data_IF_225549788299
#
_entry.id   IF_225549788299
#
_cell.length_a   1.000
_cell.length_b   1.000
_cell.length_c   1.000
_cell.angle_alpha   90.00
_cell.angle_beta   90.00
_cell.angle_gamma   90.00
#
_symmetry.space_group_name_H-M   'P 1'
#
loop_
_entity.id
_entity.type
_entity.pdbx_description
1 polymer ?
#
# COMPACT_ATOMS: atom_id res chain seq x y z
N UNK A 1 6.39 30.22 -1.61
CA UNK A 1 6.99 30.34 -2.36
C UNK A 1 6.22 30.72 -3.73
N UNK A 2 7.07 31.48 -4.06
CA UNK A 2 6.03 32.25 -5.26
C UNK A 2 6.15 31.31 -6.21
N UNK A 3 5.38 31.42 -7.31
CA UNK A 3 4.82 30.40 -8.63
C UNK A 3 5.79 30.80 -9.53
N UNK A 4 6.39 32.13 -9.82
CA UNK A 4 7.40 32.22 -10.56
C UNK A 4 8.80 31.07 -9.84
N UNK A 5 9.41 30.93 -8.91
CA UNK A 5 10.32 30.38 -8.41
C UNK A 5 10.01 28.60 -9.22
N UNK A 6 9.05 28.07 -8.71
CA UNK A 6 8.59 26.89 -9.20
C UNK A 6 8.75 26.73 -10.85
N UNK A 7 8.27 27.57 -11.48
CA UNK A 7 8.19 27.59 -13.22
C UNK A 7 9.79 27.64 -13.55
N UNK A 8 10.73 28.92 -12.82
CA UNK A 8 12.03 28.81 -13.16
C UNK A 8 12.88 27.59 -12.97
N UNK A 9 12.04 27.16 -11.91
CA UNK A 9 12.63 25.50 -11.42
C UNK A 9 12.63 24.55 -12.65
N UNK A 10 11.21 24.27 -13.65
CA UNK A 10 10.92 23.69 -13.75
C UNK A 10 11.45 23.86 -15.24
N UNK A 11 11.43 24.85 -15.74
CA UNK A 11 12.13 25.48 -17.02
C UNK A 11 13.96 25.20 -16.69
N UNK A 12 14.33 25.39 -15.82
CA UNK A 12 15.81 24.68 -16.07
C UNK A 12 16.17 23.00 -15.73
N UNK A 13 15.09 22.20 -15.46
CA UNK A 13 14.66 21.25 -15.44
C UNK A 13 14.33 20.43 -17.00
N UNK A 14 14.03 21.31 -17.56
CA UNK A 14 13.37 21.19 -18.83
C UNK A 14 14.77 21.28 -19.93
N UNK A 15 15.29 22.27 -19.58
CA UNK A 15 16.52 22.38 -20.39
C UNK A 15 17.71 21.48 -19.97
N UNK A 16 17.94 21.05 -19.25
CA UNK A 16 18.81 20.26 -18.78
C UNK A 16 18.67 18.86 -19.15
N UNK A 17 17.63 18.24 -18.87
CA UNK A 17 17.22 16.82 -18.84
C UNK A 17 16.08 16.43 -19.69
N UNK A 18 15.56 17.35 -20.77
CA UNK A 18 14.29 17.05 -21.59
C UNK A 18 15.05 16.43 -23.42
N UNK A 19 16.71 16.62 -22.98
CA UNK A 19 17.05 16.15 -24.29
C UNK A 19 16.81 14.15 -23.84
N UNK A 20 16.39 13.52 -22.59
CA UNK A 20 16.58 12.40 -22.67
C UNK A 20 15.44 12.17 -21.54
N UNK A 21 14.93 12.46 -20.89
CA UNK A 21 13.21 12.53 -20.21
C UNK A 21 12.31 12.77 -20.94
N UNK A 22 11.40 12.32 -21.26
CA UNK A 22 10.17 12.26 -22.25
C UNK A 22 9.23 12.48 -21.22
N UNK A 23 8.52 11.99 -20.07
CA UNK A 23 7.82 11.79 -18.99
C UNK A 23 8.20 12.39 -17.46
N UNK A 24 7.20 13.30 -17.63
CA UNK A 24 7.55 14.58 -16.28
C UNK A 24 5.91 14.09 -15.58
N UNK A 25 6.35 14.53 -14.43
CA UNK A 25 5.48 14.97 -13.36
C UNK A 25 5.78 16.12 -12.57
N UNK A 26 4.58 17.21 -12.28
CA UNK A 26 5.03 18.41 -12.25
C UNK A 26 4.94 17.92 -10.00
N UNK A 27 3.83 17.91 -9.98
CA UNK A 27 4.10 17.66 -8.34
C UNK A 27 3.25 16.03 -7.68
N UNK A 28 3.62 15.54 -7.19
CA UNK A 28 3.45 14.50 -6.30
C UNK A 28 2.39 14.62 -5.59
N UNK A 29 1.36 13.76 -5.18
CA UNK A 29 -0.08 14.09 -4.00
C UNK A 29 -0.20 15.17 -3.58
N UNK A 30 -0.92 16.30 -4.43
CA UNK A 30 -1.07 17.70 -4.12
C UNK A 30 -1.93 17.77 -2.48
N UNK A 31 -2.63 16.93 -2.81
CA UNK A 31 -3.96 16.67 -1.77
C UNK A 31 -3.46 16.57 -0.68
N UNK A 32 -2.29 15.27 -0.51
CA UNK A 32 -1.40 14.82 1.02
C UNK A 32 -0.93 16.31 1.61
N UNK A 33 -0.24 16.64 0.71
CA UNK A 33 1.30 17.87 0.88
C UNK A 33 0.07 19.15 1.51
N UNK A 34 -1.44 19.48 1.06
CA UNK A 34 -1.89 20.16 1.38
C UNK A 34 -2.87 20.32 2.45
N UNK A 35 -3.15 18.55 2.86
CA UNK A 35 -4.07 18.35 4.28
C UNK A 35 -3.23 18.12 5.09
N UNK A 36 -2.21 17.24 5.23
CA UNK A 36 -1.64 16.84 5.98
C UNK A 36 -0.55 18.34 6.35
N UNK A 37 0.03 18.88 5.12
CA UNK A 37 0.72 20.35 5.53
C UNK A 37 0.19 21.44 6.40
N UNK A 38 -0.81 21.01 5.83
CA UNK A 38 -1.58 22.56 6.44
C UNK A 38 -3.17 22.63 7.28
N UNK A 39 -3.58 21.61 6.89
CA UNK A 39 -4.93 21.32 7.45
C UNK A 39 -4.58 20.86 9.18
N UNK A 40 -4.00 19.18 9.29
CA UNK A 40 -3.40 18.84 10.10
C UNK A 40 -2.46 18.92 10.51
N UNK A 41 -1.12 19.35 10.51
CA UNK A 41 -0.04 19.71 10.66
C UNK A 41 1.00 18.32 10.75
N UNK A 42 0.51 17.68 10.48
CA UNK A 42 1.29 16.34 10.45
C UNK A 42 2.54 16.30 9.91
N UNK A 43 2.44 16.89 8.41
CA UNK A 43 3.42 17.22 7.55
C UNK A 43 4.22 18.43 7.71
N UNK A 44 5.32 18.46 7.03
CA UNK A 44 6.12 19.84 6.99
C UNK A 44 5.43 20.81 6.07
N UNK A 45 4.72 22.10 6.65
CA UNK A 45 5.30 22.56 7.39
C UNK A 45 4.96 22.52 8.76
N UNK A 46 3.92 21.67 9.18
CA UNK A 46 3.39 21.51 10.28
C UNK A 46 2.62 22.68 10.88
N UNK A 47 1.67 23.38 10.01
CA UNK A 47 0.44 24.01 10.16
C UNK A 47 -0.85 23.64 10.63
N UNK A 48 -1.81 23.73 11.48
CA UNK A 48 -3.13 23.46 11.64
C UNK A 48 -3.71 24.13 12.82
N UNK A 49 -5.24 23.85 12.75
CA UNK A 49 -5.94 24.79 14.18
C UNK A 49 -6.17 23.61 14.96
N UNK A 50 -6.07 23.84 15.88
CA UNK A 50 -5.86 22.45 17.27
C UNK A 50 -7.23 22.06 17.49
N UNK A 51 -7.59 20.77 18.43
CA UNK A 51 -8.25 20.63 19.25
C UNK A 51 -9.32 19.08 18.68
N UNK A 52 -9.33 18.50 19.26
CA UNK A 52 -10.18 16.79 19.35
C UNK A 52 -9.28 16.17 20.30
N UNK A 53 -10.47 15.39 21.55
CA UNK A 53 -10.42 15.01 22.34
C UNK A 53 -11.62 13.66 22.66
N UNK A 54 -11.59 12.82 22.32
CA UNK A 54 -12.75 11.32 22.67
C UNK A 54 -12.84 10.89 23.68
N UNK A 55 -13.92 10.01 24.43
CA UNK A 55 -13.70 9.21 25.32
C UNK A 55 -15.17 8.49 24.67
N UNK A 56 -14.77 6.92 24.96
CA UNK A 56 -16.10 5.54 24.61
C UNK A 56 -16.26 4.98 25.62
N UNK A 57 -16.82 4.49 26.23
CA UNK A 57 -17.40 3.17 27.10
C UNK A 57 -18.82 2.48 27.11
N UNK A 58 -19.33 2.10 27.16
CA UNK A 58 -20.95 1.16 27.20
C UNK A 58 -21.05 -0.01 26.69
N UNK A 59 -20.20 -0.98 27.81
CA UNK A 59 -21.14 -2.23 27.89
C UNK A 59 -20.83 -2.82 28.85
N UNK A 60 -21.82 -3.38 29.88
CA UNK A 60 -22.34 -3.83 31.00
C UNK A 60 -23.67 -4.53 31.32
N UNK A 61 -23.82 -5.12 30.45
CA UNK A 61 -25.74 -5.73 30.59
C UNK A 61 -25.94 -7.01 30.07
N UNK A 62 -25.26 -8.08 30.10
CA UNK A 62 -25.63 -9.19 29.49
C UNK A 62 -25.17 -10.27 30.58
N UNK A 63 -26.09 -11.20 31.70
CA UNK A 63 -25.94 -12.35 32.56
C UNK A 63 -27.57 -12.84 32.49
N UNK A 64 -28.12 -13.86 32.27
CA UNK A 64 -29.15 -14.77 32.30
C UNK A 64 -28.68 -15.82 31.97
N UNK A 65 -29.92 -16.47 32.90
CA UNK A 65 -30.07 -18.12 33.23
C UNK A 65 -30.71 -18.69 32.34
N UNK A 66 -29.89 -20.03 32.09
CA UNK A 66 -31.03 -20.88 30.79
C UNK A 66 -29.91 -22.45 30.96
N UNK A 67 -30.77 -23.53 31.56
CA UNK A 67 -30.85 -25.02 31.42
C UNK A 67 -30.35 -26.05 30.41
N UNK A 68 -29.78 -26.68 30.74
CA UNK A 68 -29.54 -27.57 28.87
C UNK A 68 -29.57 -29.02 29.28
N UNK A 69 -29.97 -29.50 27.83
CA UNK A 69 -30.70 -31.16 27.94
C UNK A 69 -29.71 -32.13 27.83
N UNK A 70 -28.10 -31.93 27.54
CA UNK A 70 -27.12 -32.66 27.37
C UNK A 70 -25.70 -31.78 27.40
N UNK A 71 -24.82 -32.48 27.61
CA UNK A 71 -23.44 -32.53 27.91
C UNK A 71 -22.42 -32.97 28.90
N UNK A 72 -21.02 -32.85 29.16
CA UNK A 72 -20.18 -33.26 29.99
C UNK A 72 -19.16 -32.01 30.41
N UNK A 73 -19.73 -31.35 31.13
CA UNK A 73 -18.74 -29.87 31.54
C UNK A 73 -17.44 -30.08 32.28
N UNK A 74 -17.05 -31.35 32.16
CA UNK A 74 -15.67 -31.73 32.72
C UNK A 74 -14.96 -32.06 31.55
N UNK A 75 -15.45 -32.28 29.82
CA UNK A 75 -14.73 -33.00 28.93
C UNK A 75 -15.08 -31.81 27.62
N UNK A 76 -16.16 -31.64 27.75
CA UNK A 76 -16.84 -30.85 26.52
C UNK A 76 -15.97 -29.30 26.03
N UNK A 77 -16.23 -28.14 27.35
CA UNK A 77 -15.72 -26.81 27.33
C UNK A 77 -14.37 -27.35 26.89
N UNK A 78 -13.58 -28.12 27.52
CA UNK A 78 -11.84 -28.17 26.96
C UNK A 78 -12.14 -28.39 25.52
N UNK A 79 -12.72 -29.12 24.60
CA UNK A 79 -12.41 -30.31 23.61
C UNK A 79 -12.96 -28.67 22.72
N UNK A 80 -13.99 -28.18 22.91
CA UNK A 80 -14.87 -26.97 21.88
C UNK A 80 -13.61 -26.15 22.14
N UNK A 81 -12.89 -25.47 23.62
CA UNK A 81 -12.01 -24.75 23.32
C UNK A 81 -10.66 -24.85 23.13
N UNK A 82 -10.24 -25.66 22.90
CA UNK A 82 -9.09 -26.30 22.29
C UNK A 82 -9.25 -26.03 20.69
N UNK A 83 -10.58 -26.40 19.81
CA UNK A 83 -11.05 -26.11 18.66
C UNK A 83 -10.75 -24.96 18.34
N UNK A 84 -11.60 -24.32 19.03
CA UNK A 84 -12.09 -22.64 19.27
C UNK A 84 -10.05 -21.58 18.79
N UNK A 85 -9.32 -22.51 19.89
CA UNK A 85 -8.51 -22.04 19.76
C UNK A 85 -7.15 -21.82 18.35
N UNK A 86 -7.53 -23.53 18.29
CA UNK A 86 -6.80 -23.75 16.92
C UNK A 86 -7.41 -22.99 15.56
N UNK A 87 -8.59 -22.75 15.75
CA UNK A 87 -9.43 -21.78 14.38
C UNK A 87 -9.08 -20.57 14.65
N UNK A 88 -9.32 -20.24 15.83
CA UNK A 88 -8.38 -18.57 15.96
C UNK A 88 -7.10 -18.92 15.59
N UNK A 89 -6.11 -19.32 15.87
CA UNK A 89 -4.79 -19.24 15.41
C UNK A 89 -4.43 -19.29 14.08
N UNK A 90 -5.45 -20.18 13.34
CA UNK A 90 -5.14 -20.56 11.89
C UNK A 90 -5.68 -19.13 11.10
N UNK A 91 -7.13 -18.13 11.85
CA UNK A 91 -7.52 -17.02 11.29
C UNK A 91 -6.58 -15.85 11.73
N UNK A 92 -5.82 -15.85 12.52
CA UNK A 92 -5.03 -14.74 12.94
C UNK A 92 -3.77 -15.23 12.26
N UNK A 93 -3.10 -16.43 11.79
CA UNK A 93 -2.33 -16.59 11.07
C UNK A 93 -2.54 -15.32 9.36
N UNK A 94 -3.70 -16.53 9.10
CA UNK A 94 -4.06 -15.95 7.52
C UNK A 94 -3.91 -14.36 7.88
N UNK A 95 -4.68 -13.79 8.53
CA UNK A 95 -4.54 -12.30 9.19
C UNK A 95 -3.70 -11.45 9.05
N UNK A 96 -2.64 -11.71 9.69
CA UNK A 96 -1.14 -11.69 9.92
C UNK A 96 -0.67 -11.58 8.36
N UNK A 97 -0.84 -12.54 7.88
CA UNK A 97 0.24 -12.82 6.18
C UNK A 97 -0.39 -12.35 5.30
N UNK A 98 -1.95 -11.63 5.14
CA UNK A 98 -3.25 -11.55 4.17
C UNK A 98 -3.18 -9.88 4.55
N UNK A 99 -3.73 -9.62 5.32
CA UNK A 99 -4.62 -8.83 5.32
C UNK A 99 -3.92 -7.59 6.79
N UNK A 100 -3.43 -8.04 7.59
CA UNK A 100 -2.55 -6.68 8.36
C UNK A 100 -1.35 -6.38 7.33
N UNK A 101 -1.43 -4.76 7.48
CA UNK A 101 0.13 -3.98 7.30
C UNK A 101 0.64 -3.71 8.01
N UNK A 102 1.85 -2.71 7.82
CA UNK A 102 2.95 -2.39 8.74
C UNK A 102 1.97 -0.85 9.11
N UNK A 103 0.89 -0.35 8.08
CA UNK A 103 0.37 1.02 8.51
C UNK A 103 -0.97 0.60 8.74
N UNK A 104 -1.26 1.76 10.12
CA UNK A 104 -2.69 1.81 10.90
C UNK A 104 -3.83 2.21 9.43
N UNK A 105 -3.56 2.89 8.17
CA UNK A 105 -3.86 3.76 7.65
C UNK A 105 -4.45 2.94 6.23
N UNK A 106 -3.69 2.05 6.38
CA UNK A 106 -3.13 1.31 4.99
C UNK A 106 -4.42 -0.11 4.81
N UNK A 107 -5.48 -0.28 4.61
CA UNK A 107 -6.04 -1.64 4.01
C UNK A 107 -6.42 -1.88 3.06
N UNK A 108 -5.41 -3.00 2.81
CA UNK A 108 -6.24 -3.98 1.35
C UNK A 108 -6.99 -4.35 1.24
N UNK A 109 -7.49 -3.22 -0.31
CA UNK A 109 -8.94 -3.34 -1.15
C UNK A 109 -8.83 -3.39 -2.68
N UNK A 110 -8.13 -4.51 -3.22
CA UNK A 110 -8.07 -4.46 -4.68
C UNK A 110 -9.36 -3.53 -5.88
N UNK A 111 -10.20 -4.10 -5.37
CA UNK A 111 -11.58 -3.49 -6.38
C UNK A 111 -11.45 -2.14 -6.18
N UNK A 112 -10.70 -1.16 -5.42
CA UNK A 112 -10.88 0.47 -4.94
C UNK A 112 -10.33 0.88 -6.36
N UNK A 113 -8.99 0.37 -6.26
CA UNK A 113 -8.11 0.63 -7.74
C UNK A 113 -8.86 0.49 -8.89
N UNK A 114 -9.61 -0.80 -8.96
CA UNK A 114 -10.75 -0.91 -10.30
C UNK A 114 -11.77 -0.02 -10.33
N UNK A 115 -12.06 0.52 -9.36
CA UNK A 115 -13.73 1.59 -9.62
C UNK A 115 -12.96 3.19 -9.35
N UNK A 116 -11.89 3.11 -9.04
CA UNK A 116 -11.24 4.63 -8.87
C UNK A 116 -10.95 4.82 -10.70
N UNK A 117 -10.16 3.65 -11.53
CA UNK A 117 -9.44 4.03 -12.25
C UNK A 117 -11.35 4.57 -13.58
N UNK A 118 -12.05 3.45 -13.22
CA UNK A 118 -13.15 3.41 -14.37
C UNK A 118 -14.05 4.76 -14.11
N UNK A 119 -13.86 5.15 -12.71
CA UNK A 119 -14.45 6.45 -12.25
C UNK A 119 -13.74 7.44 -13.22
N UNK A 120 -12.41 7.82 -13.09
CA UNK A 120 -11.46 8.53 -13.71
C UNK A 120 -12.08 8.40 -14.99
N UNK A 121 -12.32 7.12 -15.59
CA UNK A 121 -13.01 7.54 -17.32
C UNK A 121 -13.82 7.83 -18.04
N UNK A 122 -15.04 7.48 -16.75
CA UNK A 122 -16.42 8.02 -16.84
C UNK A 122 -15.86 9.40 -16.72
N UNK A 123 -15.67 10.16 -15.67
CA UNK A 123 -16.01 11.37 -15.24
C UNK A 123 -14.79 12.10 -16.23
N UNK A 124 -13.43 11.95 -16.59
CA UNK A 124 -12.46 12.39 -16.84
C UNK A 124 -12.31 12.59 -18.81
N UNK A 125 -13.27 11.68 -19.13
CA UNK A 125 -12.96 11.41 -20.94
C UNK A 125 -11.32 10.31 -20.75
N UNK A 126 -11.73 9.37 -19.91
CA UNK A 126 -10.51 8.46 -20.30
C UNK A 126 -9.23 8.89 -20.31
N UNK A 127 -8.54 9.72 -19.88
CA UNK A 127 -7.22 9.59 -20.11
C UNK A 127 -6.00 8.89 -20.10
N UNK A 128 -5.03 9.13 -20.59
CA UNK A 128 -4.30 7.86 -20.51
C UNK A 128 -3.72 8.38 -18.80
N UNK A 129 -3.48 7.19 -18.51
CA UNK A 129 -3.22 6.86 -16.71
C UNK A 129 -2.00 6.11 -16.62
N UNK A 130 -1.21 6.47 -15.75
CA UNK A 130 0.46 5.85 -15.12
C UNK A 130 -0.15 5.91 -13.73
N UNK A 131 -0.18 4.69 -12.98
CA UNK A 131 -0.56 4.59 -12.19
C UNK A 131 0.92 4.47 -11.00
N UNK A 132 1.28 5.70 -10.67
CA UNK A 132 2.35 6.30 -10.03
C UNK A 132 3.04 5.78 -9.40
N UNK A 133 2.23 5.48 -7.97
CA UNK A 133 2.76 4.64 -7.05
C UNK A 133 1.29 3.72 -6.56
N UNK A 134 1.65 2.51 -6.10
CA UNK A 134 0.87 1.48 -5.18
C UNK A 134 1.73 0.70 -4.73
N UNK A 135 1.18 0.19 -3.69
CA UNK A 135 2.32 -0.44 -2.34
C UNK A 135 1.73 -0.69 -1.25
N UNK A 136 2.26 -1.37 -0.55
CA UNK A 136 2.32 -2.13 0.99
C UNK A 136 3.16 -1.97 2.17
N UNK A 137 2.92 -1.40 2.97
CA UNK A 137 3.78 -1.35 4.32
C UNK A 137 3.99 -2.35 5.15
N UNK A 138 5.50 -3.07 5.86
CA UNK A 138 5.31 -3.84 6.49
C UNK A 138 5.82 -3.31 7.47
N UNK A 139 5.46 -3.66 8.94
CA UNK A 139 6.36 -3.32 10.28
C UNK A 139 7.37 -3.56 10.63
N UNK A 140 8.96 -2.96 11.03
CA UNK A 140 9.86 -3.03 11.18
C UNK A 140 10.05 -3.69 12.48
N UNK A 141 10.82 -4.60 13.18
CA UNK A 141 11.97 -5.25 12.71
C UNK A 141 10.90 -6.24 11.62
N UNK A 142 11.60 -6.74 10.65
CA UNK A 142 11.22 -7.79 9.48
C UNK A 142 11.43 -9.23 10.15
N UNK A 143 11.01 -9.83 10.76
CA UNK A 143 11.24 -11.58 11.38
C UNK A 143 11.47 -11.96 10.39
N UNK A 144 10.91 -12.22 8.81
CA UNK A 144 11.39 -12.91 7.72
C UNK A 144 11.47 -12.06 6.30
N UNK A 145 12.26 -12.09 5.41
CA UNK A 145 12.57 -11.46 4.42
C UNK A 145 11.54 -11.96 3.24
N UNK A 146 11.06 -13.11 3.46
CA UNK A 146 9.78 -13.70 2.65
C UNK A 146 8.59 -12.50 2.62
N UNK A 147 8.42 -11.71 1.73
CA UNK A 147 7.43 -11.06 1.79
C UNK A 147 6.23 -11.03 1.13
N UNK A 148 5.23 -12.48 1.54
CA UNK A 148 3.98 -13.12 0.65
C UNK A 148 2.96 -12.20 0.48
N UNK A 149 3.32 -11.05 1.77
CA UNK A 149 1.85 -9.67 1.59
C UNK A 149 2.06 -9.13 0.47
N UNK A 150 3.27 -8.12 0.56
CA UNK A 150 3.18 -7.62 -0.66
C UNK A 150 3.39 -8.14 -1.98
N UNK A 151 3.97 -9.45 -2.39
CA UNK A 151 3.38 -10.36 -3.60
C UNK A 151 1.88 -10.50 -4.06
N UNK A 152 1.06 -11.08 -2.70
CA UNK A 152 -0.16 -11.05 -2.77
C UNK A 152 -1.15 -9.58 -3.22
N UNK A 153 -0.57 -8.58 -2.39
CA UNK A 153 -1.03 -6.84 -2.76
C UNK A 153 -0.86 -6.97 -4.14
N UNK A 154 0.58 -6.58 -4.66
CA UNK A 154 0.34 -6.43 -5.97
C UNK A 154 -0.32 -7.21 -6.97
N UNK A 155 -0.04 -8.76 -6.72
CA UNK A 155 -0.53 -9.39 -7.67
C UNK A 155 -2.35 -9.42 -7.86
N UNK A 156 -3.05 -8.97 -6.68
CA UNK A 156 -4.73 -8.90 -6.73
C UNK A 156 -4.46 -7.02 -7.42
N UNK A 157 -3.62 -6.12 -7.22
CA UNK A 157 -3.98 -4.88 -7.75
C UNK A 157 -3.33 -5.26 -9.73
N UNK A 158 -2.36 -5.85 -9.79
CA UNK A 158 -1.92 -6.15 -11.25
C UNK A 158 -3.39 -6.88 -12.09
N UNK A 159 -4.19 -7.56 -11.16
CA UNK A 159 -5.37 -8.52 -11.86
C UNK A 159 -6.06 -7.87 -12.02
N UNK A 160 -6.42 -6.87 -11.16
CA UNK A 160 -7.53 -5.44 -11.29
C UNK A 160 -7.41 -4.76 -12.68
N UNK A 161 -6.17 -4.25 -12.78
CA UNK A 161 -5.88 -3.22 -13.74
C UNK A 161 -6.09 -3.99 -15.68
N UNK A 162 -5.39 -5.62 -15.19
CA UNK A 162 -5.42 -5.98 -16.39
C UNK A 162 -7.11 -6.59 -16.85
N UNK A 163 -8.10 -6.65 -15.81
CA UNK A 163 -9.22 -6.62 -16.02
C UNK A 163 -9.79 -5.54 -16.73
N UNK A 164 -8.94 -4.44 -15.88
CA UNK A 164 -9.98 -2.58 -16.77
C UNK A 164 -9.21 -2.93 -18.21
N UNK A 165 -8.27 -2.72 -18.48
CA UNK A 165 -7.65 -3.10 -19.77
C UNK A 165 -7.98 -3.41 -21.08
N UNK A 166 -8.54 -5.04 -20.60
CA UNK A 166 -9.17 -6.03 -21.64
C UNK A 166 -10.49 -6.19 -21.68
N UNK A 167 -11.28 -5.56 -20.77
CA UNK A 167 -12.68 -5.98 -20.83
C UNK A 167 -13.55 -4.30 -20.41
N UNK A 168 -12.91 -3.08 -19.99
CA UNK A 168 -13.67 -2.36 -19.81
C UNK A 168 -13.12 -1.19 -20.07
N UNK A 169 -11.87 -1.33 -20.87
CA UNK A 169 -11.27 -0.63 -22.32
C UNK A 169 -10.46 0.89 -21.45
N UNK A 170 -10.13 0.60 -20.34
CA UNK A 170 -9.58 1.50 -19.15
C UNK A 170 -8.11 2.14 -20.12
N UNK A 171 -7.82 3.61 -20.22
CA UNK A 171 -6.56 3.89 -21.10
C UNK A 171 -5.40 3.83 -20.07
N UNK A 172 -5.25 2.68 -19.32
CA UNK A 172 -4.10 2.39 -18.07
C UNK A 172 -2.82 2.22 -19.07
N UNK A 173 -1.43 2.96 -18.67
CA UNK A 173 -0.45 2.50 -19.50
C UNK A 173 0.73 2.40 -19.06
N UNK A 174 0.67 2.45 -17.54
CA UNK A 174 1.97 1.38 -16.73
C UNK A 174 1.21 1.96 -15.05
N UNK A 175 2.16 1.04 -14.94
CA UNK A 175 2.71 0.87 -13.43
C UNK A 175 3.43 0.90 -12.20
N UNK A 176 3.54 1.67 -11.52
CA UNK A 176 5.13 1.39 -10.76
C UNK A 176 4.99 1.52 -9.23
N UNK A 177 5.53 0.57 -8.71
CA UNK A 177 5.96 -0.35 -7.41
C UNK A 177 6.18 1.18 -6.09
N UNK A 178 5.95 1.64 -5.28
CA UNK A 178 6.09 1.86 -4.28
C UNK A 178 6.48 1.12 -3.14
N UNK A 179 7.53 0.69 -2.63
CA UNK A 179 8.99 1.68 -3.53
C UNK A 179 9.78 0.54 -4.04
N UNK A 180 10.97 1.12 -5.03
CA UNK A 180 11.95 -0.13 -5.42
C UNK A 180 12.81 -0.32 -3.70
N UNK A 181 13.23 1.08 -2.86
CA UNK A 181 13.89 0.26 -1.70
C UNK A 181 12.85 0.81 -0.75
N UNK A 182 13.39 0.22 0.62
CA UNK A 182 13.10 0.69 1.74
C UNK A 182 13.68 2.04 2.16
N UNK A 183 13.06 3.21 2.53
CA UNK A 183 12.78 4.20 2.68
C UNK A 183 12.42 5.16 3.78
N UNK A 184 12.69 6.31 3.96
CA UNK A 184 12.22 6.48 5.06
C UNK A 184 10.24 7.62 4.79
N UNK A 185 9.72 6.76 5.66
CA UNK A 185 8.10 7.11 5.70
C UNK A 185 8.07 7.98 6.47
N UNK A 186 7.91 9.16 5.88
CA UNK A 186 7.60 10.41 6.81
C UNK A 186 7.51 10.37 7.86
N UNK A 187 6.36 10.72 8.87
CA UNK A 187 5.93 10.79 10.07
C UNK A 187 6.46 9.00 10.65
N UNK A 188 6.45 8.24 10.24
CA UNK A 188 6.50 6.49 10.55
C UNK A 188 8.05 6.18 10.66
N UNK A 189 8.61 7.53 9.91
CA UNK A 189 10.03 7.12 9.86
C UNK A 189 10.73 5.85 9.35
N UNK A 190 11.86 4.85 9.54
CA UNK A 190 11.77 3.39 9.45
C UNK A 190 11.16 2.69 10.65
N UNK A 191 9.57 2.74 10.48
CA UNK A 191 9.52 2.13 11.83
C UNK A 191 8.68 1.12 10.67
N UNK A 192 8.69 1.60 9.64
CA UNK A 192 7.19 0.86 8.24
C UNK A 192 8.48 0.48 7.45
N UNK A 193 8.03 -1.02 6.64
CA UNK A 193 9.16 -0.79 5.30
C UNK A 193 8.00 -1.32 3.71
N UNK A 194 8.36 -0.23 2.51
CA UNK A 194 7.55 -0.42 1.44
C UNK A 194 8.48 -0.96 0.52
N UNK A 195 9.72 -1.39 0.71
CA UNK A 195 10.94 -1.55 -0.63
C UNK A 195 10.21 -3.09 -0.88
N UNK A 196 10.53 -3.13 -2.23
CA UNK A 196 10.59 -4.35 -2.86
C UNK A 196 12.17 -5.18 -2.93
N UNK A 197 12.84 -4.01 -2.63
CA UNK A 197 14.12 -4.49 -1.99
C UNK A 197 14.22 -3.85 -0.63
N UNK A 198 15.01 -4.79 0.14
CA UNK A 198 15.37 -4.51 1.46
C UNK A 198 16.33 -3.66 2.03
N UNK A 199 16.93 -2.97 2.71
CA UNK A 199 17.75 -1.89 3.25
C UNK A 199 17.94 -2.54 4.31
N UNK A 200 19.28 -2.87 4.43
CA UNK A 200 19.96 -3.19 6.24
C UNK A 200 20.58 -1.27 6.85
N UNK A 201 20.19 -1.03 7.69
CA UNK A 201 20.52 0.55 7.81
C UNK A 201 21.52 0.65 8.83
N UNK A 202 22.15 -1.02 8.99
CA UNK A 202 23.23 -0.78 10.05
C UNK A 202 24.16 -0.62 9.00
N UNK A 203 24.95 0.74 9.48
CA UNK A 203 25.96 1.60 8.57
C UNK A 203 27.15 0.69 7.64
N UNK A 204 27.21 -0.09 8.48
CA UNK A 204 29.03 -1.11 8.22
C UNK A 204 28.46 -2.33 7.36
N UNK A 205 26.67 -2.61 6.81
CA UNK A 205 26.51 -3.89 5.76
C UNK A 205 25.76 -3.49 4.92
N UNK A 206 25.74 -2.30 4.32
CA UNK A 206 25.17 -2.13 2.92
C UNK A 206 24.40 -3.47 2.08
N UNK A 207 23.95 -4.07 2.48
CA UNK A 207 23.13 -5.51 1.58
C UNK A 207 22.10 -5.00 1.22
N UNK A 208 21.59 -4.98 0.12
CA UNK A 208 20.42 -4.71 -0.93
C UNK A 208 20.23 -6.38 -1.06
N UNK A 209 18.96 -7.08 -0.39
CA UNK A 209 18.59 -8.19 -0.96
C UNK A 209 17.56 -8.55 -1.53
N UNK A 210 17.12 -8.54 -2.58
CA UNK A 210 15.74 -8.48 -3.65
C UNK A 210 14.58 -9.49 -2.49
N UNK A 211 13.88 -8.96 -2.30
CA UNK A 211 12.91 -9.98 -1.79
C UNK A 211 12.02 -10.41 -2.32
N UNK A 212 12.00 -11.58 -2.26
CA UNK A 212 11.26 -13.36 -3.06
C UNK A 212 10.16 -12.54 -4.33
N UNK A 213 9.98 -11.75 -4.25
CA UNK A 213 8.64 -10.74 -4.77
C UNK A 213 9.07 -10.93 -6.34
N UNK A 214 10.59 -10.35 -6.91
CA UNK A 214 10.78 -10.54 -8.06
C UNK A 214 11.24 -12.21 -8.96
N UNK A 215 11.30 -13.41 -8.10
CA UNK A 215 10.97 -14.59 -8.47
C UNK A 215 9.61 -15.07 -9.33
N UNK A 216 8.70 -14.53 -8.47
CA UNK A 216 7.92 -14.80 -8.32
C UNK A 216 6.49 -14.28 -9.69
N UNK A 217 6.83 -12.69 -9.12
CA UNK A 217 5.71 -12.48 -10.34
C UNK A 217 6.26 -12.29 -11.93
N UNK A 218 5.77 -13.13 -12.23
CA UNK A 218 6.20 -13.39 -13.73
C UNK A 218 5.67 -11.91 -14.51
N UNK A 219 6.17 -11.15 -14.73
CA UNK A 219 6.12 -10.01 -15.60
C UNK A 219 5.52 -10.24 -17.25
N UNK A 220 6.09 -11.76 -17.37
CA UNK A 220 6.37 -12.31 -18.55
C UNK A 220 4.21 -12.43 -19.08
N UNK A 221 3.64 -12.59 -18.63
CA UNK A 221 2.11 -12.42 -18.44
C UNK A 221 1.40 -11.86 -18.30
N UNK A 222 2.41 -10.58 -17.63
CA UNK A 222 1.73 -8.75 -17.71
C UNK A 222 2.74 -8.04 -18.34
N UNK A 223 2.17 -7.78 -19.47
CA UNK A 223 2.65 -6.47 -20.59
C UNK A 223 2.47 -5.31 -19.91
N UNK A 224 2.20 -5.04 -18.75
CA UNK A 224 1.75 -4.04 -18.09
C UNK A 224 3.62 -3.83 -17.57
N UNK A 225 4.32 -2.30 -18.57
CA UNK A 225 5.33 -1.74 -18.07
C UNK A 225 6.82 -2.63 -17.29
N UNK A 226 7.70 -3.11 -17.41
CA UNK A 226 8.98 -2.84 -17.57
C UNK A 226 9.00 -2.62 -19.48
N UNK A 227 9.33 -1.35 -19.48
CA UNK A 227 9.91 -1.00 -20.74
C UNK A 227 9.70 -1.71 -21.97
N UNK A 228 8.52 -1.12 -22.21
CA UNK A 228 8.03 -1.92 -24.20
C UNK A 228 8.78 -1.65 -25.10
N UNK A 229 9.51 -0.56 -25.43
CA UNK A 229 10.32 -0.10 -26.44
C UNK A 229 11.60 0.05 -26.16
N UNK A 230 12.46 -0.82 -25.55
CA UNK A 230 14.14 -1.28 -25.64
C UNK A 230 14.36 -2.54 -26.76
N UNK A 231 13.26 -2.91 -27.04
CA UNK A 231 13.42 -4.46 -28.42
C UNK A 231 13.02 -3.90 -29.74
N UNK A 232 13.29 -2.98 -30.41
CA UNK A 232 13.23 -2.87 -31.63
C UNK A 232 14.31 -1.65 -32.29
N UNK A 233 15.84 -1.60 -32.85
CA UNK A 233 16.63 -1.45 -33.32
C UNK A 233 17.66 -1.91 -33.67
#
# INVERSE_FOLDING_TARGET
>A
MDRNHFRDYADLCFAMFGDRVKHWITVNEPWSYSVFGYAYGSFPPNRCSGGANSSFGRFARFARNQECDAGDSGVEPYSVSHNLLLSHAAAVQIYRQKYQTGSDWLYIYPEGIRDTLLYTKKAYGNPAVYVTENGVSRQNPVENLTDTLRMYYHQQHLLMLQNLTRNDASNVKGYFIWSLLDNFEWLDGYSVRFGIMYIDYDPLLLHCELLSVWDRLRFRQFQLCLFPEFVSS
#
